data_IF_659938933890
#
_entry.id   IF_659938933890
#
_cell.length_a   1.000
_cell.length_b   1.000
_cell.length_c   1.000
_cell.angle_alpha   90.00
_cell.angle_beta   90.00
_cell.angle_gamma   90.00
#
_symmetry.space_group_name_H-M   'P 1'
#
loop_
_entity.id
_entity.type
_entity.pdbx_description
1 polymer ?
#
# COMPACT_ATOMS: atom_id res chain seq x y z
N UNK A 1 147.48 50.17 -46.99
CA UNK A 1 145.93 49.12 -47.03
C UNK A 1 145.24 49.20 -48.06
N UNK A 2 145.04 48.40 -49.17
CA UNK A 2 144.80 48.92 -51.11
C UNK A 2 143.48 49.12 -50.63
N UNK A 3 142.73 50.11 -50.51
CA UNK A 3 141.32 50.28 -51.29
C UNK A 3 140.26 49.39 -52.02
N UNK A 4 141.25 49.00 -53.05
CA UNK A 4 140.56 48.11 -54.02
C UNK A 4 139.91 46.64 -53.47
N UNK A 5 140.39 46.05 -52.58
CA UNK A 5 140.14 45.04 -51.73
C UNK A 5 139.20 45.01 -50.71
N UNK A 6 139.19 45.67 -49.89
CA UNK A 6 138.19 46.19 -48.82
C UNK A 6 136.77 46.57 -49.32
N UNK A 7 136.51 47.30 -50.16
CA UNK A 7 135.06 47.78 -51.13
C UNK A 7 134.38 46.65 -51.17
N UNK A 8 134.99 45.08 -52.28
CA UNK A 8 134.06 43.99 -52.00
C UNK A 8 133.94 43.37 -51.01
N UNK A 9 134.62 43.42 -49.88
CA UNK A 9 134.30 42.64 -48.82
C UNK A 9 133.33 43.60 -48.02
N UNK A 10 133.71 44.40 -48.05
CA UNK A 10 132.65 45.71 -47.07
C UNK A 10 131.34 45.41 -48.05
N UNK A 11 131.20 45.15 -49.51
CA UNK A 11 129.55 45.09 -49.87
C UNK A 11 129.01 43.58 -49.31
N UNK A 12 129.72 42.48 -49.10
CA UNK A 12 129.48 41.49 -49.19
C UNK A 12 128.82 41.00 -47.69
N UNK A 13 129.84 41.73 -46.72
CA UNK A 13 129.29 41.82 -45.43
C UNK A 13 127.99 42.63 -45.34
N UNK A 14 128.21 43.76 -45.95
CA UNK A 14 126.69 44.67 -46.19
C UNK A 14 125.52 43.93 -46.39
N UNK A 15 125.54 43.31 -47.95
CA UNK A 15 124.56 42.53 -48.00
C UNK A 15 124.46 41.26 -47.02
N UNK A 16 125.28 40.30 -46.77
CA UNK A 16 124.77 39.51 -45.45
C UNK A 16 124.32 40.08 -43.91
N UNK A 17 124.69 41.39 -43.61
CA UNK A 17 124.38 42.07 -42.77
C UNK A 17 122.46 42.08 -42.96
N UNK A 18 122.20 42.60 -44.41
CA UNK A 18 120.98 42.83 -44.83
C UNK A 18 120.02 42.00 -44.40
N UNK A 19 120.71 40.69 -45.74
CA UNK A 19 119.84 39.40 -45.48
C UNK A 19 119.83 38.73 -44.11
N UNK A 20 120.74 38.72 -43.07
CA UNK A 20 120.50 38.28 -42.03
C UNK A 20 119.02 39.57 -41.34
N UNK A 21 119.14 40.47 -41.54
CA UNK A 21 118.27 41.29 -40.99
C UNK A 21 116.98 41.36 -41.46
N UNK A 22 116.47 40.86 -42.96
CA UNK A 22 115.58 41.05 -44.21
C UNK A 22 114.77 39.07 -43.07
N UNK A 23 115.79 38.25 -43.08
CA UNK A 23 115.36 36.93 -42.32
C UNK A 23 114.73 37.59 -40.27
N UNK A 24 115.47 38.14 -39.84
CA UNK A 24 115.23 38.44 -38.44
C UNK A 24 113.94 38.51 -38.75
N UNK A 25 114.00 40.28 -39.51
CA UNK A 25 112.31 40.97 -39.16
C UNK A 25 111.23 39.93 -40.31
N UNK A 26 111.81 38.89 -40.73
CA UNK A 26 110.45 37.79 -41.23
C UNK A 26 110.69 36.87 -39.95
N UNK A 27 111.16 36.71 -39.41
CA UNK A 27 110.83 35.88 -37.95
C UNK A 27 110.51 36.28 -37.08
N UNK A 28 110.77 37.65 -36.37
CA UNK A 28 109.83 38.36 -36.17
C UNK A 28 108.57 38.49 -36.41
N UNK A 29 107.95 38.65 -37.77
CA UNK A 29 106.24 38.64 -38.15
C UNK A 29 105.49 37.85 -37.73
N UNK A 30 106.53 36.92 -38.16
CA UNK A 30 105.79 34.75 -38.24
C UNK A 30 105.99 34.79 -36.42
N UNK A 31 105.99 35.34 -35.69
CA UNK A 31 106.04 35.21 -34.19
C UNK A 31 104.97 36.53 -33.70
N UNK A 32 104.84 37.20 -34.69
CA UNK A 32 103.93 38.40 -33.86
C UNK A 32 102.27 37.41 -34.80
N UNK A 33 102.23 37.41 -35.91
CA UNK A 33 101.14 36.57 -36.05
C UNK A 33 100.87 35.62 -35.61
N UNK A 34 101.55 34.52 -34.88
CA UNK A 34 101.33 33.30 -33.98
C UNK A 34 101.07 33.98 -32.62
N UNK A 35 101.59 35.05 -32.10
CA UNK A 35 100.88 35.86 -31.03
C UNK A 35 99.70 35.74 -31.03
N UNK A 36 99.30 36.37 -31.91
CA UNK A 36 98.09 37.19 -32.48
C UNK A 36 97.24 35.96 -32.39
N UNK A 37 97.59 35.29 -32.94
CA UNK A 37 96.55 33.68 -32.95
C UNK A 37 96.25 33.22 -31.87
N UNK A 38 97.45 33.09 -31.44
CA UNK A 38 97.38 32.87 -29.47
C UNK A 38 96.24 33.45 -29.19
N UNK A 39 96.55 35.17 -28.70
CA UNK A 39 95.50 35.63 -28.02
C UNK A 39 94.49 35.22 -28.67
N UNK A 40 94.07 34.75 -29.38
CA UNK A 40 92.64 34.79 -30.43
C UNK A 40 92.00 33.60 -30.00
N UNK A 41 92.84 32.81 -29.75
CA UNK A 41 92.31 31.20 -29.16
C UNK A 41 92.00 31.15 -28.18
N UNK A 42 93.01 31.91 -27.03
CA UNK A 42 92.75 32.31 -25.74
C UNK A 42 91.44 32.58 -25.58
N UNK A 43 91.08 33.76 -26.03
CA UNK A 43 89.70 34.46 -26.19
C UNK A 43 88.56 33.71 -26.56
N UNK A 44 88.62 32.68 -27.53
CA UNK A 44 87.66 31.28 -28.20
C UNK A 44 87.56 30.77 -26.73
N UNK A 45 89.01 29.48 -26.16
CA UNK A 45 88.63 28.85 -24.72
C UNK A 45 87.81 29.71 -23.69
N UNK A 46 88.19 31.08 -23.48
CA UNK A 46 87.26 31.31 -22.55
C UNK A 46 86.06 31.42 -22.96
N UNK A 47 85.44 32.09 -24.17
CA UNK A 47 84.07 32.12 -24.09
C UNK A 47 83.21 30.38 -23.91
N UNK A 48 84.00 29.60 -24.61
CA UNK A 48 83.31 28.10 -24.74
C UNK A 48 83.69 27.92 -22.84
N UNK A 49 84.34 27.63 -21.94
CA UNK A 49 84.23 27.35 -20.49
C UNK A 49 83.31 28.50 -20.20
N UNK A 50 82.71 29.41 -20.64
CA UNK A 50 81.41 30.54 -20.13
C UNK A 50 80.06 29.51 -20.47
N UNK A 51 80.38 28.90 -22.15
CA UNK A 51 79.62 28.43 -22.45
C UNK A 51 78.74 27.38 -21.89
N UNK A 52 80.46 26.24 -21.36
CA UNK A 52 80.40 24.97 -20.81
C UNK A 52 79.40 25.19 -19.30
N UNK A 53 80.08 25.92 -18.83
CA UNK A 53 79.61 26.65 -17.17
C UNK A 53 78.05 27.05 -17.33
N UNK A 54 77.42 27.52 -18.17
CA UNK A 54 76.07 27.87 -18.62
C UNK A 54 74.74 26.57 -18.49
N UNK A 55 75.63 25.57 -19.45
CA UNK A 55 75.53 24.49 -19.92
C UNK A 55 75.17 23.73 -18.94
N UNK A 56 76.22 23.77 -17.86
CA UNK A 56 76.26 22.67 -16.72
C UNK A 56 75.20 22.98 -15.53
N UNK A 57 74.68 24.67 -15.27
CA UNK A 57 73.40 25.25 -14.64
C UNK A 57 72.14 24.94 -15.15
N UNK A 58 72.40 24.98 -16.51
CA UNK A 58 70.83 24.47 -17.01
C UNK A 58 70.56 22.97 -17.17
N UNK A 59 71.78 22.08 -17.21
CA UNK A 59 71.61 20.85 -16.88
C UNK A 59 71.34 20.21 -15.61
N UNK A 60 71.43 21.16 -14.38
CA UNK A 60 71.30 20.79 -13.06
C UNK A 60 69.76 21.29 -12.87
N UNK A 61 69.45 22.79 -13.55
CA UNK A 61 68.17 23.02 -13.60
C UNK A 61 67.05 22.13 -13.84
N UNK A 62 67.49 21.37 -15.58
CA UNK A 62 66.63 20.49 -15.69
C UNK A 62 66.13 19.15 -15.14
N UNK A 63 67.79 18.73 -14.29
CA UNK A 63 67.81 17.58 -13.55
C UNK A 63 66.20 17.98 -12.55
N UNK A 64 66.60 19.41 -12.13
CA UNK A 64 65.83 19.29 -10.64
C UNK A 64 64.47 19.27 -11.26
N UNK A 65 64.40 20.26 -12.19
CA UNK A 65 62.71 19.73 -12.45
C UNK A 65 62.02 18.21 -13.16
N UNK A 66 62.78 17.67 -13.51
CA UNK A 66 62.58 16.27 -13.87
C UNK A 66 62.64 15.42 -12.46
N UNK A 67 63.12 15.48 -11.58
CA UNK A 67 63.14 14.93 -10.06
C UNK A 67 61.48 15.42 -9.39
N UNK A 68 61.35 16.95 -9.30
CA UNK A 68 59.88 17.12 -9.23
C UNK A 68 58.93 16.69 -9.88
N UNK A 69 58.69 16.75 -11.31
CA UNK A 69 57.87 15.89 -12.08
C UNK A 69 57.83 14.38 -11.56
N UNK A 70 58.40 13.83 -11.46
CA UNK A 70 58.51 12.60 -11.08
C UNK A 70 58.32 12.03 -9.78
N UNK A 71 58.00 13.00 -8.96
CA UNK A 71 57.40 13.05 -7.64
C UNK A 71 56.20 13.38 -7.53
N UNK A 72 55.59 14.54 -8.77
CA UNK A 72 54.44 14.42 -9.13
C UNK A 72 53.43 13.54 -9.04
N UNK A 73 54.03 12.83 -10.18
CA UNK A 73 53.86 11.81 -11.16
C UNK A 73 53.15 10.78 -10.52
N UNK A 74 54.31 9.94 -9.20
CA UNK A 74 53.89 9.21 -8.03
C UNK A 74 53.51 9.53 -7.32
N UNK A 75 52.70 10.94 -6.44
CA UNK A 75 52.08 11.32 -5.88
C UNK A 75 50.07 11.23 -6.44
N UNK A 76 50.39 11.91 -7.91
CA UNK A 76 49.34 11.97 -8.68
C UNK A 76 48.32 10.15 -9.06
N UNK A 77 49.89 8.97 -9.52
CA UNK A 77 49.28 7.53 -9.10
C UNK A 77 48.99 7.29 -8.28
N UNK A 78 49.14 7.79 -7.16
CA UNK A 78 48.64 7.05 -5.58
C UNK A 78 47.14 7.58 -5.16
N UNK A 79 47.46 8.74 -5.73
CA UNK A 79 45.29 9.30 -5.74
C UNK A 79 44.75 8.91 -6.21
N UNK A 80 45.20 8.69 -7.80
CA UNK A 80 44.57 7.58 -8.61
C UNK A 80 43.99 6.46 -8.12
N UNK A 81 44.95 5.78 -7.41
CA UNK A 81 44.93 4.35 -6.93
C UNK A 81 43.96 4.45 -5.72
N UNK A 82 43.76 5.08 -4.56
CA UNK A 82 43.12 5.53 -3.81
C UNK A 82 41.32 6.16 -4.62
N UNK A 83 41.26 6.76 -5.69
CA UNK A 83 39.73 7.11 -5.74
C UNK A 83 39.62 5.76 -6.61
N UNK A 84 40.64 5.11 -7.06
CA UNK A 84 39.89 3.53 -7.72
C UNK A 84 39.38 2.92 -6.97
N UNK A 85 40.06 2.69 -5.63
CA UNK A 85 39.37 1.98 -4.24
C UNK A 85 38.36 2.54 -3.53
N UNK A 86 38.25 3.66 -3.84
CA UNK A 86 36.61 4.32 -3.08
C UNK A 86 35.42 3.88 -4.60
N UNK A 87 35.82 4.38 -5.76
CA UNK A 87 35.26 3.89 -6.57
C UNK A 87 34.50 2.62 -6.68
N UNK A 88 35.24 1.68 -6.38
CA UNK A 88 34.68 -0.26 -6.81
C UNK A 88 33.52 -0.01 -5.33
N UNK A 89 34.33 0.77 -4.24
CA UNK A 89 33.40 0.52 -2.50
C UNK A 89 32.16 1.04 -3.05
N UNK A 90 31.75 2.25 -3.71
CA UNK A 90 30.50 3.03 -4.05
C UNK A 90 29.66 1.97 -5.14
N UNK A 91 30.43 1.15 -6.18
CA UNK A 91 29.64 0.80 -7.11
C UNK A 91 29.29 -0.40 -5.78
N UNK A 92 29.92 -1.03 -4.98
CA UNK A 92 29.58 -2.32 -4.39
C UNK A 92 28.31 -1.97 -3.15
N UNK A 93 28.14 -0.73 -2.93
CA UNK A 93 27.04 -0.04 -1.95
C UNK A 93 26.12 0.14 -2.90
N UNK A 94 26.25 0.69 -3.66
CA UNK A 94 25.13 1.06 -5.00
C UNK A 94 24.41 -0.28 -5.26
N UNK A 95 24.78 -1.63 -5.19
CA UNK A 95 24.43 -2.69 -6.22
C UNK A 95 23.80 -3.16 -4.44
N UNK A 96 24.21 -3.41 -3.36
CA UNK A 96 23.75 -3.48 -2.27
C UNK A 96 22.44 -2.52 -1.91
N UNK A 97 22.27 -1.35 -2.18
CA UNK A 97 20.87 -0.46 -1.97
C UNK A 97 19.99 -0.96 -3.02
N UNK A 98 20.49 -1.06 -4.28
CA UNK A 98 19.83 -1.63 -5.57
C UNK A 98 18.73 -2.89 -5.19
N UNK A 99 19.33 -4.03 -4.56
CA UNK A 99 19.25 -5.03 -4.15
C UNK A 99 17.55 -5.20 -2.98
N UNK A 100 18.09 -4.18 -1.91
CA UNK A 100 17.26 -3.72 -0.75
C UNK A 100 15.71 -3.08 -1.62
N UNK A 101 16.04 -2.12 -2.51
CA UNK A 101 15.26 -1.39 -2.97
C UNK A 101 13.86 -2.23 -3.61
N UNK A 102 14.28 -3.52 -4.59
CA UNK A 102 13.90 -4.35 -5.26
C UNK A 102 13.08 -5.08 -4.24
N UNK A 103 13.81 -5.76 -3.07
CA UNK A 103 13.32 -6.41 -2.11
C UNK A 103 12.15 -5.72 -1.32
N UNK A 104 12.00 -4.69 -0.93
CA UNK A 104 10.94 -3.55 -0.72
C UNK A 104 10.15 -3.29 -1.38
N UNK A 105 10.00 -3.35 -3.15
CA UNK A 105 8.99 -3.23 -3.91
C UNK A 105 8.82 -4.56 -3.85
N UNK A 106 9.19 -5.84 -4.00
CA UNK A 106 8.40 -6.84 -3.65
C UNK A 106 7.48 -6.80 -2.58
N UNK A 107 7.91 -6.74 -1.19
CA UNK A 107 7.21 -6.80 -0.16
C UNK A 107 6.06 -5.85 -0.64
N UNK A 108 5.68 -4.32 -1.26
CA UNK A 108 4.82 -3.84 -1.18
C UNK A 108 4.09 -4.69 -1.80
N UNK A 109 4.33 -4.79 -3.28
CA UNK A 109 2.97 -5.99 -4.31
C UNK A 109 2.38 -7.04 -2.85
N UNK A 110 3.56 -7.81 -2.54
CA UNK A 110 2.66 -9.23 -1.65
C UNK A 110 1.62 -8.11 -0.81
N UNK A 111 1.58 -6.97 -0.35
CA UNK A 111 1.40 -6.20 1.12
C UNK A 111 0.21 -5.63 0.20
N UNK A 112 -0.13 -5.25 -0.76
CA UNK A 112 -1.05 -4.45 -1.83
C UNK A 112 -2.03 -5.99 -1.95
N UNK A 113 -1.10 -7.27 -2.54
CA UNK A 113 -2.49 -8.50 -2.45
C UNK A 113 -3.06 -8.67 -1.61
N UNK A 114 -2.62 -8.66 -0.47
CA UNK A 114 -3.16 -8.99 0.84
C UNK A 114 -4.18 -7.93 1.55
N UNK A 115 -3.61 -6.79 1.21
CA UNK A 115 -5.26 -5.85 1.58
C UNK A 115 -6.46 -6.32 0.68
N UNK A 116 -5.70 -6.76 -0.68
CA UNK A 116 -6.92 -6.63 -1.29
C UNK A 116 -7.83 -7.82 -1.10
N UNK A 117 -7.39 -8.96 -0.95
CA UNK A 117 -8.10 -9.50 -0.12
C UNK A 117 -8.42 -9.97 1.14
N UNK A 118 -8.50 -8.72 1.79
CA UNK A 118 -8.90 -8.65 3.32
C UNK A 118 -10.49 -7.68 2.80
N UNK A 119 -9.81 -6.86 1.72
CA UNK A 119 -11.34 -6.32 1.06
C UNK A 119 -12.48 -6.76 1.06
N UNK A 120 -12.20 -8.13 0.45
CA UNK A 120 -12.82 -8.68 -0.57
C UNK A 120 -13.87 -9.55 0.68
N UNK A 121 -13.09 -9.79 1.65
CA UNK A 121 -13.20 -10.86 3.13
C UNK A 121 -14.35 -10.09 3.78
N UNK A 122 -14.06 -8.95 4.17
CA UNK A 122 -15.01 -7.90 4.99
C UNK A 122 -16.14 -7.83 4.16
N UNK A 123 -15.76 -7.12 2.65
CA UNK A 123 -17.64 -7.80 2.21
C UNK A 123 -18.48 -8.71 1.99
N UNK A 124 -17.45 -9.63 2.08
CA UNK A 124 -18.56 -10.74 2.20
C UNK A 124 -19.33 -11.01 3.84
N UNK A 125 -18.11 -10.92 4.57
CA UNK A 125 -18.72 -10.73 5.90
C UNK A 125 -19.89 -9.77 5.97
N UNK A 126 -20.09 -8.17 5.71
CA UNK A 126 -21.10 -7.43 5.63
C UNK A 126 -22.21 -7.78 5.09
N UNK A 127 -22.12 -9.04 4.08
CA UNK A 127 -23.39 -9.41 3.37
C UNK A 127 -23.85 -10.35 4.16
N UNK A 128 -22.97 -11.30 4.94
CA UNK A 128 -23.81 -12.18 5.88
C UNK A 128 -23.97 -11.61 7.08
N UNK A 129 -23.27 -10.86 7.60
CA UNK A 129 -24.22 -9.87 9.34
C UNK A 129 -25.62 -9.11 8.13
N UNK A 130 -25.43 -8.55 6.94
CA UNK A 130 -26.86 -8.23 7.27
C UNK A 130 -28.23 -9.23 6.62
N UNK A 131 -27.61 -10.53 5.51
CA UNK A 131 -28.62 -11.77 5.94
C UNK A 131 -29.12 -12.17 7.00
N UNK A 132 -28.63 -12.13 8.08
CA UNK A 132 -28.53 -12.27 9.52
C UNK A 132 -29.17 -11.57 9.84
N UNK A 133 -29.33 -10.35 9.79
CA UNK A 133 -30.16 -9.54 10.53
C UNK A 133 -31.75 -9.05 10.15
N UNK A 134 -31.67 -9.66 8.61
CA UNK A 134 -33.29 -9.65 8.04
C UNK A 134 -33.94 -11.00 8.33
N UNK A 135 -32.81 -12.29 8.08
CA UNK A 135 -33.54 -13.47 8.97
C UNK A 135 -33.73 -13.39 10.74
N UNK A 136 -33.01 -13.09 11.44
CA UNK A 136 -33.23 -12.52 12.65
C UNK A 136 -34.80 -11.73 12.80
N UNK A 137 -35.03 -10.86 12.15
CA UNK A 137 -35.87 -10.19 12.11
C UNK A 137 -37.32 -10.71 11.72
N UNK A 138 -37.08 -11.35 10.99
CA UNK A 138 -38.41 -12.20 10.14
C UNK A 138 -38.39 -13.41 11.49
N UNK A 139 -37.81 -14.09 12.02
CA UNK A 139 -38.19 -14.96 12.92
C UNK A 139 -38.20 -14.35 14.52
N UNK A 140 -38.23 -13.04 14.81
CA UNK A 140 -39.18 -12.00 16.02
C UNK A 140 -40.24 -11.88 15.47
N UNK A 141 -40.79 -11.68 14.17
CA UNK A 141 -41.76 -11.25 13.73
C UNK A 141 -42.75 -12.18 13.95
N UNK A 142 -42.86 -14.02 13.19
CA UNK A 142 -42.75 -14.74 13.58
C UNK A 142 -43.18 -15.89 14.91
N UNK A 143 -42.47 -15.24 15.84
CA UNK A 143 -42.30 -15.53 17.27
C UNK A 143 -43.26 -14.50 17.68
N UNK A 144 -43.62 -13.15 17.43
CA UNK A 144 -44.48 -12.35 18.06
C UNK A 144 -46.14 -13.04 17.20
N UNK A 145 -45.81 -13.46 16.03
CA UNK A 145 -47.18 -14.37 15.78
C UNK A 145 -47.89 -15.05 16.57
N UNK A 146 -46.85 -16.34 16.42
CA UNK A 146 -47.21 -17.03 17.55
C UNK A 146 -47.41 -17.15 18.88
N UNK A 147 -47.09 -15.93 19.40
CA UNK A 147 -47.64 -15.56 20.65
C UNK A 147 -48.50 -15.19 20.91
N UNK A 148 -49.41 -14.22 19.92
CA UNK A 148 -49.98 -13.85 19.85
C UNK A 148 -51.39 -14.53 19.71
N UNK A 149 -51.56 -15.54 18.34
CA UNK A 149 -51.64 -17.11 18.16
C UNK A 149 -52.21 -17.65 19.94
N UNK A 150 -51.24 -18.27 20.14
CA UNK A 150 -51.06 -19.06 21.56
C UNK A 150 -51.88 -18.76 22.69
N UNK A 151 -51.89 -16.61 22.78
CA UNK A 151 -52.73 -16.21 23.94
C UNK A 151 -54.14 -16.01 23.35
N UNK A 152 -54.21 -16.22 21.71
CA UNK A 152 -55.90 -16.55 21.97
C UNK A 152 -56.65 -17.85 22.08
N UNK A 153 -55.36 -19.01 22.06
CA UNK A 153 -55.80 -20.13 22.24
C UNK A 153 -55.98 -20.79 24.00
N UNK A 154 -54.92 -19.96 24.62
CA UNK A 154 -55.20 -20.54 25.90
C UNK A 154 -55.95 -19.44 26.94
N UNK A 155 -56.25 -18.58 26.40
CA UNK A 155 -56.97 -17.36 27.08
C UNK A 155 -58.33 -17.24 26.67
N UNK A 156 -59.32 -18.22 25.74
CA UNK A 156 -60.39 -17.72 24.67
C UNK A 156 -61.66 -16.53 26.02
N UNK A 157 -62.38 -15.97 25.44
CA UNK A 157 -62.84 -15.04 25.75
C UNK A 157 -64.20 -14.82 25.04
N UNK A 158 -65.08 -14.44 26.14
CA UNK A 158 -66.76 -14.11 25.49
C UNK A 158 -66.97 -12.90 24.22
N UNK A 159 -67.74 -13.02 23.59
CA UNK A 159 -67.61 -11.86 22.64
C UNK A 159 -68.61 -10.76 23.42
N UNK A 160 -68.35 -9.46 22.87
CA UNK A 160 -68.13 -8.15 23.59
C UNK A 160 -69.76 -7.58 23.37
N UNK A 161 -69.96 -8.04 22.13
CA UNK A 161 -71.12 -7.25 21.43
C UNK A 161 -72.11 -8.20 20.49
N UNK A 162 -73.04 -8.04 20.50
CA UNK A 162 -73.77 -9.20 19.56
C UNK A 162 -73.56 -8.93 18.03
N UNK A 163 -72.92 -7.63 17.99
CA UNK A 163 -72.53 -6.97 16.51
C UNK A 163 -70.82 -8.15 16.37
N UNK A 164 -70.30 -7.92 17.25
CA UNK A 164 -69.42 -8.73 17.27
C UNK A 164 -69.34 -9.92 17.13
N UNK A 165 -70.41 -11.05 17.72
CA UNK A 165 -70.82 -12.67 16.93
C UNK A 165 -70.97 -12.66 16.14
N UNK A 166 -71.84 -11.75 15.03
CA UNK A 166 -73.02 -11.42 14.14
C UNK A 166 -71.46 -11.33 13.21
N UNK A 167 -71.00 -10.06 13.18
CA UNK A 167 -69.85 -10.17 12.37
C UNK A 167 -68.32 -11.62 11.94
N UNK A 168 -68.30 -12.34 13.58
CA UNK A 168 -68.03 -13.79 13.36
C UNK A 168 -68.47 -14.35 12.75
N UNK A 169 -69.85 -14.50 12.98
CA UNK A 169 -70.79 -15.90 12.21
C UNK A 169 -70.50 -15.50 10.93
N UNK A 170 -70.75 -14.21 10.38
CA UNK A 170 -70.71 -14.35 8.95
C UNK A 170 -69.35 -14.77 7.94
N UNK A 171 -68.54 -14.54 8.98
CA UNK A 171 -67.44 -14.90 7.98
C UNK A 171 -66.93 -16.67 8.58
N UNK A 172 -67.98 -17.70 9.60
CA UNK A 172 -68.44 -18.76 9.20
C UNK A 172 -68.51 -19.29 7.95
N UNK A 173 -68.69 -20.46 7.99
CA UNK A 173 -69.48 -21.21 6.59
C UNK A 173 -69.82 -22.67 6.77
N UNK A 174 -70.09 -22.86 8.30
CA UNK A 174 -70.15 -24.57 9.06
C UNK A 174 -71.74 -24.69 8.82
N UNK A 175 -72.59 -23.42 8.62
CA UNK A 175 -74.02 -24.04 8.34
C UNK A 175 -74.21 -24.37 6.93
N UNK A 176 -73.13 -24.41 6.00
CA UNK A 176 -73.21 -24.10 4.39
C UNK A 176 -72.96 -25.80 4.39
N UNK A 177 -72.93 -26.53 5.35
CA UNK A 177 -72.24 -27.85 5.03
C UNK A 177 -72.79 -28.72 5.22
N UNK A 178 -73.11 -29.93 4.35
CA UNK A 178 -73.95 -31.34 4.70
C UNK A 178 -73.29 -32.13 5.83
N UNK A 179 -73.44 -32.04 7.05
CA UNK A 179 -73.07 -32.78 8.17
C UNK A 179 -74.58 -32.84 9.28
N UNK A 180 -74.73 -33.51 10.13
CA UNK A 180 -75.26 -33.73 11.10
C UNK A 180 -75.51 -32.39 12.33
N UNK A 181 -76.63 -32.29 12.51
CA UNK A 181 -76.47 -31.07 13.54
C UNK A 181 -75.57 -30.84 15.15
N UNK A 182 -75.44 -32.45 15.26
CA UNK A 182 -74.64 -32.19 16.80
C UNK A 182 -72.84 -31.82 15.75
N UNK A 183 -72.71 -31.90 14.39
CA UNK A 183 -71.44 -31.84 14.03
C UNK A 183 -70.94 -30.79 13.58
N UNK A 184 -72.15 -29.92 13.43
CA UNK A 184 -72.55 -28.06 12.81
C UNK A 184 -72.10 -27.47 14.31
N UNK A 185 -72.53 -28.25 15.75
CA UNK A 185 -72.29 -27.04 16.46
C UNK A 185 -71.02 -27.46 17.04
N UNK A 186 -70.59 -28.64 17.55
CA UNK A 186 -68.74 -28.87 17.76
C UNK A 186 -68.61 -28.14 16.66
N UNK A 187 -68.16 -28.06 15.13
CA UNK A 187 -67.39 -27.25 14.43
C UNK A 187 -67.33 -26.28 14.69
N UNK A 188 -68.11 -25.85 15.03
CA UNK A 188 -68.64 -24.10 15.31
C UNK A 188 -68.06 -23.69 16.68
N UNK A 189 -68.03 -24.52 17.87
CA UNK A 189 -67.55 -24.24 19.44
C UNK A 189 -65.89 -24.58 18.99
N UNK A 190 -65.74 -25.48 17.91
CA UNK A 190 -64.09 -25.43 17.58
C UNK A 190 -63.52 -24.44 16.76
N UNK A 191 -64.12 -23.94 15.82
CA UNK A 191 -63.77 -22.82 15.03
C UNK A 191 -63.56 -21.62 15.93
N UNK A 192 -64.71 -21.44 17.05
CA UNK A 192 -64.80 -20.49 18.16
C UNK A 192 -63.43 -20.02 18.76
N UNK A 193 -63.41 -21.58 19.45
CA UNK A 193 -62.52 -21.58 19.95
C UNK A 193 -60.49 -21.24 19.28
N UNK A 194 -61.07 -22.17 18.04
CA UNK A 194 -59.54 -20.89 17.75
C UNK A 194 -58.99 -20.08 16.92
N UNK A 195 -60.52 -19.54 17.34
CA UNK A 195 -59.78 -17.70 16.68
C UNK A 195 -60.36 -16.71 18.09
N UNK A 196 -60.21 -17.71 19.68
CA UNK A 196 -60.07 -17.34 20.94
C UNK A 196 -61.42 -16.85 21.33
N UNK A 197 -62.55 -17.43 21.02
CA UNK A 197 -63.56 -16.82 21.17
C UNK A 197 -64.05 -18.28 22.27
N UNK A 198 -65.40 -18.34 23.27
CA UNK A 198 -65.48 -19.25 24.12
C UNK A 198 -67.72 -18.94 23.43
N UNK A 199 -67.85 -20.36 22.78
CA UNK A 199 -69.13 -20.70 21.85
C UNK A 199 -69.60 -21.91 22.24
N UNK A 200 -69.56 -22.25 23.87
CA UNK A 200 -69.75 -23.74 24.04
C UNK A 200 -71.18 -24.42 22.97
N UNK A 201 -71.03 -25.99 23.19
CA UNK A 201 -72.32 -26.42 22.62
C UNK A 201 -73.53 -26.55 23.84
N UNK A 202 -74.76 -26.54 23.71
CA UNK A 202 -75.72 -27.14 25.01
C UNK A 202 -76.59 -27.86 23.94
N UNK A 203 -77.20 -28.71 24.80
CA UNK A 203 -78.03 -29.85 24.28
C UNK A 203 -79.12 -29.95 25.41
N UNK A 204 -80.34 -29.75 24.81
CA UNK A 204 -82.09 -30.13 25.51
C UNK A 204 -82.70 -30.42 25.11
N UNK A 205 -83.92 -31.68 25.83
CA UNK A 205 -84.78 -32.00 25.35
C UNK A 205 -85.76 -31.10 25.23
N UNK A 206 -86.51 -30.73 24.33
CA UNK A 206 -88.11 -29.90 24.76
C UNK A 206 -89.50 -30.67 23.03
N UNK A 207 -90.04 -30.66 23.74
CA UNK A 207 -91.76 -31.53 23.32
C UNK A 207 -91.05 -32.73 22.55
N UNK A 208 -90.39 -33.26 22.56
CA UNK A 208 -89.80 -34.84 22.55
C UNK A 208 -88.56 -34.80 21.42
N UNK A 209 -88.13 -33.37 20.71
CA UNK A 209 -87.18 -33.29 20.11
C UNK A 209 -85.57 -32.87 20.53
N UNK A 210 -84.53 -32.75 20.33
CA UNK A 210 -83.13 -32.73 20.85
C UNK A 210 -82.95 -31.43 20.28
N UNK A 211 -82.53 -30.45 20.84
CA UNK A 211 -82.13 -28.79 20.72
C UNK A 211 -81.04 -29.03 20.61
N UNK A 212 -79.96 -28.51 19.43
CA UNK A 212 -78.81 -28.63 19.36
C UNK A 212 -78.63 -27.22 19.27
N UNK A 213 -77.81 -26.22 20.02
CA UNK A 213 -77.46 -24.68 20.21
C UNK A 213 -75.95 -24.33 20.47
N UNK A 214 -75.48 -23.60 20.08
CA UNK A 214 -74.33 -22.97 20.44
C UNK A 214 -74.59 -21.77 21.58
N UNK A 215 -74.06 -21.49 22.76
CA UNK A 215 -74.02 -20.62 23.60
C UNK A 215 -73.22 -19.13 23.71
N UNK A 216 -73.47 -18.01 23.85
CA UNK A 216 -72.72 -17.25 23.68
C UNK A 216 -72.96 -16.53 24.56
N UNK A 217 -72.10 -15.93 25.31
CA UNK A 217 -72.41 -14.81 26.68
C UNK A 217 -71.71 -13.60 26.22
N UNK A 218 -72.93 -12.41 26.84
CA UNK A 218 -72.31 -11.03 25.80
C UNK A 218 -73.34 -10.35 27.31
N UNK A 219 -72.38 -9.74 27.92
CA UNK A 219 -72.66 -8.98 28.97
C UNK A 219 -73.15 -9.84 30.22
N UNK A 220 -74.73 -9.38 30.26
CA UNK A 220 -75.45 -10.02 31.02
C UNK A 220 -76.37 -11.07 30.86
N UNK A 221 -76.24 -11.42 29.79
CA UNK A 221 -77.48 -11.71 28.64
C UNK A 221 -76.59 -12.96 27.99
N UNK A 222 -77.30 -14.11 28.09
CA UNK A 222 -76.74 -15.64 26.92
C UNK A 222 -77.51 -15.58 25.45
N UNK A 223 -77.09 -15.66 24.52
CA UNK A 223 -77.73 -15.47 23.04
C UNK A 223 -77.69 -17.34 22.81
N UNK A 224 -78.61 -17.79 21.86
CA UNK A 224 -78.49 -19.06 21.28
C UNK A 224 -78.22 -19.02 20.15
N UNK A 225 -77.37 -19.45 19.32
CA UNK A 225 -76.46 -19.16 17.68
C UNK A 225 -77.10 -20.81 17.50
N UNK A 226 -78.00 -20.59 16.15
CA UNK A 226 -78.67 -21.76 15.57
C UNK A 226 -77.93 -22.40 14.45
N UNK A 227 -77.82 -24.07 14.64
CA UNK A 227 -76.62 -24.48 13.88
C UNK A 227 -77.16 -24.82 12.38
N UNK A 228 -78.27 -24.24 12.20
CA UNK A 228 -79.09 -24.48 10.59
C UNK A 228 -78.47 -22.85 9.77
N UNK A 229 -78.87 -22.24 10.55
CA UNK A 229 -78.99 -20.19 9.69
C UNK A 229 -77.94 -20.06 10.70
N UNK A 230 -77.59 -19.97 11.77
CA UNK A 230 -76.38 -19.00 12.40
C UNK A 230 -77.19 -17.54 13.00
N UNK A 231 -78.50 -17.93 12.97
CA UNK A 231 -79.67 -16.60 14.04
C UNK A 231 -79.63 -16.98 15.15
N UNK A 232 -79.47 -15.75 15.76
CA UNK A 232 -79.15 -15.37 16.94
C UNK A 232 -80.19 -14.94 17.56
N UNK A 233 -80.58 -15.46 18.79
CA UNK A 233 -81.63 -15.99 20.12
C UNK A 233 -81.41 -15.32 21.18
N UNK A 234 -81.91 -14.05 21.59
CA UNK A 234 -81.97 -13.70 23.75
C UNK A 234 -82.61 -15.71 24.12
N UNK A 235 -81.77 -16.02 24.94
CA UNK A 235 -82.24 -16.93 25.72
C UNK A 235 -82.15 -17.22 27.02
N UNK A 236 -81.22 -16.05 27.68
CA UNK A 236 -81.38 -15.71 29.00
C UNK A 236 -81.09 -14.15 29.24
N UNK A 237 -81.32 -13.59 30.21
CA UNK A 237 -82.07 -12.49 30.65
C UNK A 237 -80.72 -12.13 32.23
N UNK A 238 -79.79 -11.64 32.44
CA UNK A 238 -79.77 -11.24 33.93
C UNK A 238 -78.79 -12.13 34.27
N UNK A 239 -78.01 -12.76 33.67
CA UNK A 239 -76.74 -13.32 34.82
C UNK A 239 -75.75 -12.52 35.43
N UNK A 240 -75.24 -13.22 35.85
CA UNK A 240 -74.02 -12.60 36.64
C UNK A 240 -72.62 -12.32 35.61
N UNK A 241 -72.15 -10.92 35.65
CA UNK A 241 -71.47 -10.81 34.65
C UNK A 241 -69.96 -11.49 34.50
N UNK A 242 -69.60 -12.53 33.69
CA UNK A 242 -68.10 -12.89 33.59
C UNK A 242 -67.10 -12.19 33.34
N UNK A 243 -66.09 -12.52 33.89
CA UNK A 243 -64.86 -11.32 33.69
C UNK A 243 -64.35 -11.76 31.89
N UNK A 244 -64.28 -10.74 31.27
CA UNK A 244 -63.98 -10.07 29.97
C UNK A 244 -62.87 -11.33 29.62
N UNK A 245 -61.54 -11.29 30.44
CA UNK A 245 -60.22 -12.02 30.73
C UNK A 245 -59.99 -11.82 31.38
N UNK A 246 -58.46 -13.14 32.02
CA UNK A 246 -58.97 -14.65 32.02
C UNK A 246 -60.22 -15.49 33.23
N UNK A 247 -60.74 -16.12 32.78
CA UNK A 247 -61.22 -17.16 33.76
C UNK A 247 -59.98 -17.71 34.87
N UNK A 248 -60.67 -16.86 36.17
CA UNK A 248 -59.10 -16.93 37.51
C UNK A 248 -58.96 -18.49 37.45
N UNK A 249 -57.66 -18.84 37.52
CA UNK A 249 -57.24 -19.59 37.48
C UNK A 249 -56.68 -20.70 39.28
N UNK A 250 -58.31 -20.03 39.57
CA UNK A 250 -58.07 -20.62 41.35
C UNK A 250 -58.03 -22.19 40.96
#
# INVERSE_FOLDING_TARGET
>A
MNKQIAIPIIVLLAAGLILVGYLFLQERNKLADAQSEVVSLEGTVTNLEKEVSNLEVALAGESNSRELAQAEIVALTQTISSLEANVATLETALAEETAKRELAQSEVVSLEGTVANLEENLATLEANLENLQHALAAQQNINVTLSDQLRQVKYPRHFTSVEELTAWLQKDNTDTKNKPLIQHAFILQVRALMDGYLLPVSFYWQEGELWVVNRAVIGENIYSVSVLDDRIELSFYGIELLPARPIPSD
#
